data_IF_195211134223
#
_entry.id   IF_195211134223
#
_cell.length_a   1.000
_cell.length_b   1.000
_cell.length_c   1.000
_cell.angle_alpha   90.00
_cell.angle_beta   90.00
_cell.angle_gamma   90.00
#
_symmetry.space_group_name_H-M   'P 1'
#
loop_
_entity.id
_entity.type
_entity.pdbx_description
1 polymer ?
#
# COMPACT_ATOMS: atom_id res chain seq x y z
N UNK A 1 -15.37 1.44 7.53
CA UNK A 1 -14.14 0.79 8.38
C UNK A 1 -13.78 1.18 9.19
N UNK A 2 -13.43 1.04 10.43
CA UNK A 2 -12.65 1.92 11.45
C UNK A 2 -11.15 0.95 11.58
N UNK A 3 -11.02 -0.19 10.84
CA UNK A 3 -9.66 -1.00 10.72
C UNK A 3 -8.94 -0.63 10.47
N UNK A 4 -7.26 -0.58 10.94
CA UNK A 4 -5.87 0.16 10.39
C UNK A 4 -5.91 -0.66 9.20
N UNK A 5 -5.44 0.01 8.07
CA UNK A 5 -4.79 -0.32 6.93
C UNK A 5 -3.76 -1.11 6.78
N UNK A 6 -2.93 -1.23 8.23
CA UNK A 6 -1.36 -2.00 8.53
C UNK A 6 -1.41 -3.72 8.43
N UNK A 7 -2.61 -4.02 8.94
CA UNK A 7 -3.34 -5.69 8.65
C UNK A 7 -2.72 -6.05 6.97
N UNK A 8 -4.03 -5.09 6.38
CA UNK A 8 -3.69 -5.54 5.21
C UNK A 8 -2.36 -5.53 4.14
N UNK A 9 -1.91 -4.23 4.45
CA UNK A 9 -0.63 -3.91 4.04
C UNK A 9 0.59 -5.77 4.73
N UNK A 10 0.38 -5.71 5.55
CA UNK A 10 1.30 -6.92 6.15
C UNK A 10 0.71 -8.18 5.50
N UNK A 11 -0.03 -8.72 5.45
CA UNK A 11 -1.03 -9.75 4.36
C UNK A 11 -0.95 -10.14 3.08
N UNK A 12 -0.57 -8.72 2.53
CA UNK A 12 -0.85 -8.75 1.19
C UNK A 12 0.98 -9.22 1.00
N UNK A 13 1.83 -8.51 1.43
CA UNK A 13 2.93 -8.34 1.19
C UNK A 13 3.52 -10.21 1.66
N UNK A 14 3.11 -10.46 3.11
CA UNK A 14 2.92 -11.66 3.14
C UNK A 14 2.56 -12.94 1.86
N UNK A 15 1.63 -12.87 1.57
CA UNK A 15 1.07 -13.55 0.37
C UNK A 15 1.96 -13.72 -0.81
N UNK A 16 2.60 -12.71 -1.21
CA UNK A 16 3.67 -12.28 -2.11
C UNK A 16 4.89 -12.99 -1.56
N UNK A 17 5.40 -12.76 -0.58
CA UNK A 17 6.39 -12.99 0.16
C UNK A 17 7.53 -12.46 -0.55
N UNK A 18 6.97 -11.28 -0.39
CA UNK A 18 7.84 -9.70 -0.09
C UNK A 18 8.50 -8.79 1.27
N UNK A 19 9.93 -8.18 0.98
CA UNK A 19 9.53 -7.38 2.32
C UNK A 19 8.74 -6.31 2.24
N UNK A 20 7.70 -5.70 3.46
CA UNK A 20 6.56 -4.71 3.02
C UNK A 20 7.22 -3.34 3.44
N UNK A 21 8.50 -3.38 3.05
CA UNK A 21 9.74 -1.89 2.72
C UNK A 21 9.70 -1.92 1.19
N UNK A 22 9.76 -2.83 0.38
CA UNK A 22 9.64 -3.26 -1.04
C UNK A 22 8.26 -3.16 -1.85
N UNK A 23 7.16 -2.39 -0.97
CA UNK A 23 5.83 -1.75 -1.78
C UNK A 23 5.37 -0.88 -1.05
N UNK A 24 4.81 0.27 -1.94
CA UNK A 24 3.97 1.30 -1.43
C UNK A 24 2.43 1.23 -2.23
N UNK A 25 1.71 1.46 -1.35
CA UNK A 25 -0.22 1.01 -1.61
C UNK A 25 -0.58 2.60 -1.79
N UNK A 26 -1.30 2.32 -2.79
CA UNK A 26 -1.97 3.95 -3.30
C UNK A 26 -3.54 3.77 -3.44
N UNK A 27 -4.04 4.43 -2.84
CA UNK A 27 -5.35 5.20 -3.02
C UNK A 27 -5.45 6.55 -3.67
N UNK A 28 -6.09 6.18 -5.09
CA UNK A 28 -6.12 7.26 -6.00
C UNK A 28 -4.82 8.39 -5.72
N UNK A 29 -3.86 7.59 -5.69
CA UNK A 29 -2.11 8.02 -6.26
C UNK A 29 -1.91 8.68 -5.11
N UNK A 30 -2.83 8.46 -3.91
CA UNK A 30 -2.12 9.25 -2.31
C UNK A 30 -1.88 7.80 -1.66
N UNK A 31 -0.70 8.06 -1.33
CA UNK A 31 -0.16 6.42 -0.09
C UNK A 31 -0.29 6.26 0.77
N UNK A 32 -0.70 4.62 1.24
CA UNK A 32 -1.26 4.66 2.41
C UNK A 32 -0.56 4.33 3.85
N UNK A 33 -0.67 5.14 4.69
CA UNK A 33 0.11 4.92 6.19
C UNK A 33 -0.68 3.67 6.73
N UNK A 34 0.23 3.69 7.61
CA UNK A 34 -0.27 1.90 8.21
C UNK A 34 -1.35 2.34 9.37
N UNK A 35 -1.46 3.74 10.11
CA UNK A 35 -2.44 4.29 10.97
C UNK A 35 -4.01 4.57 10.14
N UNK A 36 -3.97 4.66 8.82
CA UNK A 36 -5.16 4.83 8.14
C UNK A 36 -5.84 4.09 7.89
N UNK A 37 -7.39 4.62 7.85
CA UNK A 37 -8.73 3.33 7.66
C UNK A 37 -9.28 3.98 6.63
N UNK A 38 -9.83 2.86 5.93
CA UNK A 38 -11.37 2.63 4.95
C UNK A 38 -11.67 4.17 5.22
N UNK A 39 -12.73 4.26 6.32
CA UNK A 39 -13.37 5.69 6.66
C UNK A 39 -12.88 6.42 6.24
N UNK A 40 -11.04 6.67 6.90
CA UNK A 40 -10.44 7.84 6.52
C UNK A 40 -10.27 8.45 5.04
N UNK A 41 -9.64 7.62 4.24
CA UNK A 41 -9.31 7.45 3.03
C UNK A 41 -11.01 7.40 2.07
N UNK A 42 -12.03 7.57 2.75
CA UNK A 42 -13.48 7.55 1.92
C UNK A 42 -13.28 5.61 0.53
N UNK A 43 -12.36 4.67 1.54
CA UNK A 43 -12.65 3.63 0.84
C UNK A 43 -13.93 2.79 0.81
N UNK A 44 -14.37 2.70 -0.36
CA UNK A 44 -16.11 2.24 -0.84
C UNK A 44 -15.69 0.31 -0.93
N UNK A 45 -16.94 -0.25 -1.13
CA UNK A 45 -17.07 -1.61 -1.73
C UNK A 45 -16.06 -1.57 -3.01
N UNK A 46 -15.60 -2.26 -3.46
CA UNK A 46 -15.29 -2.87 -5.09
C UNK A 46 -14.04 -1.56 -5.45
N UNK A 47 -13.85 -1.02 -4.23
CA UNK A 47 -12.41 0.17 -4.45
C UNK A 47 -11.04 -0.33 -4.90
N UNK A 48 -10.19 0.06 -5.42
CA UNK A 48 -9.17 -0.69 -5.73
C UNK A 48 -7.65 -0.07 -5.27
N UNK A 49 -7.20 -0.52 -4.16
CA UNK A 49 -5.83 -0.50 -3.83
C UNK A 49 -4.38 -0.66 -5.00
N UNK A 50 -3.69 0.34 -5.11
CA UNK A 50 -2.85 0.06 -6.09
C UNK A 50 -1.73 -0.34 -5.31
N UNK A 51 -0.72 -0.92 -5.89
CA UNK A 51 0.56 -1.54 -5.33
C UNK A 51 1.35 -1.70 -6.40
N UNK A 52 2.48 -0.86 -6.11
CA UNK A 52 3.54 -0.70 -6.85
C UNK A 52 5.30 -1.43 -5.88
N UNK A 53 6.10 -1.34 -6.55
CA UNK A 53 7.54 -1.65 -6.11
C UNK A 53 8.08 -0.17 -5.19
N UNK A 54 8.41 -0.26 -4.63
CA UNK A 54 8.52 0.75 -3.92
C UNK A 54 10.19 1.25 -4.59
N UNK A 55 10.55 2.39 -5.19
CA UNK A 55 11.68 2.74 -6.24
C UNK A 55 12.76 3.47 -5.02
N UNK A 56 14.08 2.56 -4.09
CA UNK A 56 14.86 3.26 -3.52
C UNK A 56 16.13 3.50 -4.30
N UNK A 57 16.35 3.53 -5.44
CA UNK A 57 17.11 3.88 -6.36
C UNK A 57 17.14 3.31 -7.70
N UNK A 58 17.77 4.18 -8.55
CA UNK A 58 17.60 4.74 -9.74
C UNK A 58 19.33 4.91 -10.14
N UNK A 59 19.72 3.69 -10.82
CA UNK A 59 20.66 3.72 -11.58
C UNK A 59 20.64 4.02 -12.75
N UNK A 60 20.69 5.29 -12.83
CA UNK A 60 20.70 6.18 -14.32
C UNK A 60 22.03 6.18 -15.31
N UNK A 61 22.25 4.86 -15.36
CA UNK A 61 23.22 5.04 -16.80
C UNK A 61 22.22 5.37 -17.93
N UNK A 62 23.09 6.35 -18.27
CA UNK A 62 22.47 7.02 -19.70
C UNK A 62 23.99 6.74 -20.43
#
# INVERSE_FOLDING_TARGET
MTTHLKRLKESYCQRQRVPRNSRRFLFEGQRIADNHTPKELGVEEEDVIEVYQEQTGGDSTV
#
